data_IF_382477050368
#
_entry.id   IF_382477050368
#
_cell.length_a   1.000
_cell.length_b   1.000
_cell.length_c   1.000
_cell.angle_alpha   90.00
_cell.angle_beta   90.00
_cell.angle_gamma   90.00
#
_symmetry.space_group_name_H-M   'P 1'
#
loop_
_entity.id
_entity.type
_entity.pdbx_description
1 polymer ?
#
# COMPACT_ATOMS: atom_id res chain seq x y z
N UNK A 1 -32.02 21.67 -5.99
CA UNK A 1 -31.43 22.67 -7.49
C UNK A 1 -31.99 24.17 -6.64
N UNK A 2 -31.50 25.20 -6.78
CA UNK A 2 -31.34 26.83 -6.72
C UNK A 2 -31.61 27.65 -8.15
N UNK A 3 -32.87 28.02 -8.29
CA UNK A 3 -33.36 28.52 -9.20
C UNK A 3 -33.08 30.25 -8.99
N UNK A 4 -32.51 31.04 -9.67
CA UNK A 4 -32.31 32.21 -9.46
C UNK A 4 -33.19 32.80 -10.60
N UNK A 5 -34.59 33.68 -10.32
CA UNK A 5 -35.07 34.07 -10.80
C UNK A 5 -35.20 35.70 -11.23
N UNK A 6 -34.38 36.42 -11.88
CA UNK A 6 -34.74 38.39 -12.33
C UNK A 6 -36.10 38.58 -12.59
N UNK A 7 -36.22 39.68 -11.68
CA UNK A 7 -37.34 40.66 -11.89
C UNK A 7 -37.34 41.99 -12.43
N UNK A 8 -37.87 42.55 -12.86
CA UNK A 8 -37.29 43.83 -13.80
C UNK A 8 -38.76 44.60 -12.62
N UNK A 9 -38.28 45.71 -11.92
CA UNK A 9 -39.48 46.55 -11.58
C UNK A 9 -40.03 47.14 -12.34
N UNK A 10 -41.16 47.15 -12.07
CA UNK A 10 -42.51 47.98 -13.59
C UNK A 10 -42.68 49.30 -13.28
N UNK A 11 -41.75 49.44 -12.35
CA UNK A 11 -41.97 51.14 -11.98
C UNK A 11 -41.17 52.03 -12.50
N UNK A 12 -39.44 51.31 -12.09
CA UNK A 12 -38.18 51.79 -12.00
C UNK A 12 -37.08 51.64 -12.71
N UNK A 13 -38.22 50.40 -13.59
CA UNK A 13 -36.93 49.33 -14.28
C UNK A 13 -35.76 48.85 -14.08
N UNK A 14 -35.42 48.77 -12.28
CA UNK A 14 -34.44 48.00 -11.68
C UNK A 14 -34.70 46.32 -11.86
N UNK A 15 -33.73 45.85 -12.54
CA UNK A 15 -33.18 44.58 -12.06
C UNK A 15 -33.07 43.99 -10.44
N UNK A 16 -34.11 43.04 -10.12
CA UNK A 16 -33.49 42.45 -8.70
C UNK A 16 -33.41 41.27 -9.17
N UNK A 17 -31.47 41.31 -9.14
CA UNK A 17 -30.52 39.80 -8.95
C UNK A 17 -30.62 39.41 -7.29
N UNK A 18 -31.16 38.08 -7.49
CA UNK A 18 -31.26 37.16 -6.24
C UNK A 18 -29.37 36.64 -5.79
N UNK A 19 -29.44 36.62 -4.01
CA UNK A 19 -28.41 36.64 -4.15
C UNK A 19 -28.22 35.16 -4.01
N UNK A 20 -27.41 34.24 -4.48
CA UNK A 20 -27.33 32.28 -3.85
C UNK A 20 -26.76 32.21 -2.52
N UNK A 21 -26.99 31.69 -2.09
CA UNK A 21 -26.47 30.98 -0.24
C UNK A 21 -24.72 31.21 -0.69
N UNK A 22 -24.15 31.17 -0.02
CA UNK A 22 -22.68 31.53 -0.11
C UNK A 22 -22.14 30.01 -0.32
N UNK A 23 -22.13 29.03 -0.08
CA UNK A 23 -22.04 27.79 -1.03
C UNK A 23 -22.39 27.49 -1.98
N UNK A 24 -22.92 28.58 -2.70
CA UNK A 24 -23.18 28.40 -4.52
C UNK A 24 -22.28 29.70 -5.31
N UNK A 25 -21.31 29.30 -5.22
CA UNK A 25 -20.26 30.17 -6.09
C UNK A 25 -20.16 30.38 -7.41
N UNK A 26 -20.81 29.03 -8.57
CA UNK A 26 -20.62 29.34 -9.84
C UNK A 26 -21.69 29.05 -10.38
N UNK A 27 -22.11 29.04 -11.40
CA UNK A 27 -23.56 29.44 -12.28
C UNK A 27 -23.84 28.00 -12.68
N UNK A 28 -23.14 26.57 -12.19
CA UNK A 28 -23.49 25.50 -12.29
C UNK A 28 -22.42 25.00 -11.29
N UNK A 29 -22.80 24.29 -10.37
CA UNK A 29 -22.35 23.85 -8.92
C UNK A 29 -23.35 22.63 -8.39
N UNK A 30 -22.15 21.59 -8.00
CA UNK A 30 -22.42 20.44 -7.46
C UNK A 30 -22.77 20.07 -5.93
N UNK A 31 -23.49 20.04 -5.36
CA UNK A 31 -23.88 19.53 -4.04
C UNK A 31 -22.73 19.02 -3.68
N UNK A 32 -22.25 18.93 -2.09
CA UNK A 32 -21.71 17.72 -1.60
C UNK A 32 -22.04 16.48 -1.89
N UNK A 33 -23.48 15.90 -1.68
CA UNK A 33 -23.92 14.76 -1.95
C UNK A 33 -23.34 14.07 -3.26
N UNK A 34 -23.69 15.24 -4.50
CA UNK A 34 -22.75 14.79 -5.75
C UNK A 34 -21.51 14.57 -6.02
N UNK A 35 -20.52 15.29 -4.70
CA UNK A 35 -19.19 15.27 -5.03
C UNK A 35 -18.85 14.27 -4.56
N UNK A 36 -19.86 13.49 -3.35
CA UNK A 36 -19.23 11.91 -2.88
C UNK A 36 -19.71 11.31 -3.37
N UNK A 37 -20.41 11.23 -3.91
CA UNK A 37 -21.04 9.88 -5.10
C UNK A 37 -19.91 10.02 -6.15
N UNK A 38 -19.71 10.91 -6.81
CA UNK A 38 -18.64 10.43 -7.70
C UNK A 38 -17.45 9.97 -6.97
N UNK A 39 -16.85 10.74 -5.77
CA UNK A 39 -15.54 10.09 -5.25
C UNK A 39 -15.49 9.39 -4.97
N UNK A 40 -17.08 8.26 -4.41
CA UNK A 40 -17.19 7.09 -3.64
C UNK A 40 -17.11 5.96 -4.90
N UNK A 41 -18.00 6.48 -6.26
CA UNK A 41 -17.63 5.40 -7.47
C UNK A 41 -16.04 5.49 -8.38
N UNK A 42 -16.01 6.82 -8.33
CA UNK A 42 -14.36 6.40 -8.89
C UNK A 42 -13.22 5.62 -7.95
N UNK A 43 -13.02 6.60 -6.43
CA UNK A 43 -11.95 6.10 -6.03
C UNK A 43 -12.06 4.46 -5.17
N UNK A 44 -13.48 4.42 -4.73
CA UNK A 44 -13.77 3.61 -4.00
C UNK A 44 -14.39 2.06 -4.97
N UNK A 45 -14.84 2.74 -5.72
CA UNK A 45 -15.84 1.77 -6.51
C UNK A 45 -14.49 1.60 -8.04
N UNK A 46 -13.71 2.30 -8.23
CA UNK A 46 -13.15 1.84 -9.17
C UNK A 46 -13.84 2.22 -11.05
N UNK A 47 -14.89 3.05 -10.51
CA UNK A 47 -15.66 3.22 -11.97
C UNK A 47 -14.81 4.20 -12.85
N UNK A 48 -14.79 4.32 -14.32
CA UNK A 48 -13.82 4.84 -15.02
C UNK A 48 -14.84 6.36 -15.22
N UNK A 49 -14.61 7.49 -15.69
CA UNK A 49 -15.41 8.73 -15.31
C UNK A 49 -16.53 8.96 -16.57
N UNK A 50 -16.09 7.84 -17.56
CA UNK A 50 -17.18 8.43 -18.35
C UNK A 50 -18.45 7.31 -18.07
N UNK A 51 -18.30 6.30 -17.31
CA UNK A 51 -19.49 5.39 -16.91
C UNK A 51 -20.01 6.22 -15.40
N UNK A 52 -19.19 6.93 -14.76
CA UNK A 52 -19.47 7.78 -13.48
C UNK A 52 -20.94 8.92 -14.09
N UNK A 53 -20.16 9.48 -15.50
CA UNK A 53 -20.89 10.31 -16.09
C UNK A 53 -22.43 9.76 -16.55
N UNK A 54 -22.21 8.69 -17.55
CA UNK A 54 -23.60 8.18 -18.24
C UNK A 54 -24.63 8.11 -17.05
N UNK A 55 -23.97 7.09 -15.72
CA UNK A 55 -24.46 6.82 -14.22
C UNK A 55 -25.26 8.02 -13.49
N UNK A 56 -24.62 8.64 -13.77
CA UNK A 56 -25.22 10.15 -13.11
C UNK A 56 -26.44 11.34 -13.99
N UNK A 57 -26.33 11.17 -15.17
CA UNK A 57 -27.57 11.34 -16.46
C UNK A 57 -28.47 10.58 -16.19
N UNK A 58 -28.25 8.98 -16.55
CA UNK A 58 -29.15 8.23 -16.20
C UNK A 58 -30.10 8.29 -14.88
N UNK A 59 -29.01 8.46 -13.74
CA UNK A 59 -30.20 8.15 -12.41
C UNK A 59 -30.97 10.00 -12.01
N UNK A 60 -29.92 10.56 -12.40
CA UNK A 60 -30.41 11.79 -11.94
C UNK A 60 -31.02 13.09 -12.81
N UNK A 61 -30.70 12.79 -14.20
CA UNK A 61 -31.16 13.95 -15.59
C UNK A 61 -30.15 14.90 -14.98
N UNK A 62 -28.78 14.79 -15.04
CA UNK A 62 -27.77 15.52 -14.34
C UNK A 62 -26.19 15.50 -16.13
N UNK A 63 -26.37 15.79 -16.26
CA UNK A 63 -25.20 16.05 -16.89
C UNK A 63 -24.04 16.14 -16.77
N UNK A 64 -22.69 15.55 -16.49
CA UNK A 64 -21.51 15.86 -15.69
C UNK A 64 -20.20 15.26 -16.17
N UNK A 65 -19.77 16.47 -17.08
CA UNK A 65 -19.07 16.05 -17.67
C UNK A 65 -17.47 15.48 -17.12
N UNK A 66 -16.22 14.36 -17.46
CA UNK A 66 -15.58 13.88 -17.05
C UNK A 66 -14.07 14.48 -16.41
N UNK A 67 -14.34 16.23 -17.24
CA UNK A 67 -13.63 17.55 -16.75
C UNK A 67 -14.10 17.56 -15.26
N UNK A 68 -15.59 17.60 -15.06
CA UNK A 68 -16.06 17.94 -13.88
C UNK A 68 -15.98 16.85 -13.11
N UNK A 69 -15.86 15.81 -13.10
CA UNK A 69 -15.61 14.84 -11.76
C UNK A 69 -13.96 14.89 -11.89
N UNK A 70 -13.05 15.41 -12.75
CA UNK A 70 -11.44 15.15 -12.49
C UNK A 70 -11.69 16.75 -11.58
N UNK A 71 -12.43 17.47 -11.24
CA UNK A 71 -12.56 18.90 -10.39
C UNK A 71 -12.66 18.43 -9.27
N UNK A 72 -13.78 17.23 -9.19
CA UNK A 72 -14.26 17.20 -7.85
C UNK A 72 -13.36 16.31 -7.13
N UNK A 73 -12.68 15.43 -7.80
CA UNK A 73 -11.32 14.71 -7.12
C UNK A 73 -10.13 15.63 -6.82
N UNK A 74 -10.07 16.73 -7.40
CA UNK A 74 -8.98 17.36 -7.22
C UNK A 74 -9.63 18.42 -5.81
N UNK A 75 -10.53 18.44 -5.58
CA UNK A 75 -11.33 19.33 -4.60
C UNK A 75 -10.48 18.30 -3.48
N UNK A 76 -11.48 16.92 -3.24
CA UNK A 76 -10.92 16.58 -2.30
C UNK A 76 -9.61 15.82 -1.87
N UNK A 77 -8.90 15.89 -3.16
CA UNK A 77 -7.57 15.73 -2.94
C UNK A 77 -6.47 17.27 -2.13
N UNK A 78 -7.33 18.43 -2.06
CA UNK A 78 -6.81 19.69 -1.96
C UNK A 78 -7.33 19.29 -0.69
N UNK A 79 -8.34 19.50 -0.24
CA UNK A 79 -8.66 19.33 0.82
C UNK A 79 -8.49 18.11 1.98
N UNK A 80 -7.70 16.96 1.77
CA UNK A 80 -6.83 15.84 2.56
C UNK A 80 -5.48 16.14 2.54
N UNK A 81 -5.33 17.62 2.46
CA UNK A 81 -3.60 17.51 2.47
C UNK A 81 -3.15 17.49 3.79
N UNK A 82 -3.56 18.52 4.75
CA UNK A 82 -3.47 17.58 6.07
C UNK A 82 -3.58 16.75 6.50
N UNK A 83 -4.63 15.89 6.22
CA UNK A 83 -5.10 14.58 6.75
C UNK A 83 -4.23 13.71 6.17
N UNK A 84 -3.72 13.70 5.32
CA UNK A 84 -2.39 12.78 4.74
C UNK A 84 -1.16 12.88 5.23
N UNK A 85 -0.78 14.29 5.66
CA UNK A 85 0.31 14.52 6.30
C UNK A 85 0.25 13.70 7.77
N UNK A 86 -0.91 14.06 8.57
CA UNK A 86 -1.02 13.65 9.77
C UNK A 86 -1.04 12.08 9.57
N UNK A 87 -1.76 11.40 8.79
CA UNK A 87 -1.77 9.84 8.70
C UNK A 87 -0.45 9.30 8.38
N UNK A 88 0.47 10.15 7.42
CA UNK A 88 2.03 9.65 7.52
C UNK A 88 3.10 10.53 8.89
N UNK A 89 2.44 11.19 9.63
CA UNK A 89 3.28 11.37 10.76
C UNK A 89 2.85 10.06 11.82
N UNK A 90 1.76 9.54 11.69
CA UNK A 90 0.85 8.59 12.81
C UNK A 90 1.89 7.46 12.30
N UNK A 91 2.19 7.03 10.91
CA UNK A 91 2.90 5.65 9.92
C UNK A 91 4.24 5.81 10.97
N UNK A 92 4.76 7.03 10.54
CA UNK A 92 6.43 7.22 11.08
C UNK A 92 6.32 7.28 12.38
N UNK A 93 5.58 7.67 13.29
CA UNK A 93 5.69 7.00 15.23
C UNK A 93 5.06 5.75 15.36
N UNK A 94 4.91 4.98 14.14
CA UNK A 94 4.30 3.52 14.41
C UNK A 94 5.35 3.01 14.91
N UNK A 95 5.33 1.54 15.61
CA UNK A 95 6.16 0.88 16.18
C UNK A 95 6.64 -0.36 15.00
N UNK A 96 5.60 -0.55 14.08
CA UNK A 96 5.83 -1.42 12.74
C UNK A 96 4.81 -0.74 11.98
N UNK A 97 5.27 -1.05 10.62
CA UNK A 97 4.50 -0.89 9.29
C UNK A 97 4.96 -1.80 8.31
N UNK A 98 3.47 -1.96 7.68
CA UNK A 98 3.93 -2.76 6.39
C UNK A 98 4.58 -2.00 5.09
N UNK A 99 5.26 -2.47 4.01
CA UNK A 99 5.78 -1.72 3.26
C UNK A 99 5.38 -2.67 1.53
N UNK A 100 5.49 -2.04 0.85
CA UNK A 100 5.12 -2.71 -0.71
C UNK A 100 5.25 -2.22 -1.49
N UNK A 101 5.45 -2.36 -2.99
CA UNK A 101 5.43 -1.39 -3.85
C UNK A 101 4.80 -1.94 -4.88
N UNK A 102 4.20 -1.51 -5.65
CA UNK A 102 3.55 -2.41 -7.67
C UNK A 102 3.70 -1.20 -8.40
N UNK A 103 3.77 -1.94 -9.95
CA UNK A 103 4.24 -0.91 -10.96
C UNK A 103 2.51 -0.44 -11.22
N UNK A 104 2.18 0.85 -11.72
CA UNK A 104 1.16 1.48 -12.30
C UNK A 104 1.62 1.96 -13.37
N UNK A 105 0.58 2.18 -14.45
CA UNK A 105 0.55 2.94 -15.56
C UNK A 105 -0.01 4.06 -15.29
N UNK A 106 0.82 5.45 -15.53
CA UNK A 106 0.69 6.56 -15.69
C UNK A 106 0.91 7.45 -17.09
N UNK A 107 0.52 8.34 -17.57
CA UNK A 107 0.12 8.56 -19.05
C UNK A 107 1.17 7.88 -20.15
N UNK A 108 0.55 6.59 -19.89
CA UNK A 108 1.43 5.00 -21.04
C UNK A 108 2.49 4.58 -20.12
N UNK A 109 2.97 5.46 -19.94
CA UNK A 109 3.99 5.06 -18.91
C UNK A 109 4.61 3.81 -17.58
N UNK A 110 5.02 3.28 -17.58
CA UNK A 110 4.90 2.32 -16.26
C UNK A 110 5.66 3.29 -14.77
N UNK A 111 5.10 3.27 -13.87
CA UNK A 111 5.56 4.12 -12.79
C UNK A 111 5.49 3.32 -11.73
N UNK A 112 5.50 3.36 -10.51
CA UNK A 112 5.62 2.17 -9.11
C UNK A 112 5.18 3.29 -8.19
N UNK A 113 3.45 2.38 -7.34
CA UNK A 113 2.91 3.06 -6.31
C UNK A 113 3.75 2.48 -5.31
N UNK A 114 3.86 3.43 -4.15
CA UNK A 114 4.58 2.60 -2.60
C UNK A 114 3.30 2.55 -1.68
N UNK A 115 3.49 1.95 -1.03
CA UNK A 115 2.33 1.82 -0.01
C UNK A 115 3.42 1.47 1.43
N UNK A 116 2.87 2.44 2.40
CA UNK A 116 3.33 2.43 3.67
C UNK A 116 1.80 2.52 4.89
N UNK A 117 2.03 0.99 5.60
CA UNK A 117 0.60 0.95 6.28
C UNK A 117 1.17 -0.04 7.52
N UNK A 118 -0.22 0.00 8.22
CA UNK A 118 -0.13 -0.59 9.64
C UNK A 118 -1.46 -0.67 10.14
N UNK A 119 -1.86 -1.41 11.08
CA UNK A 119 -3.89 -1.87 11.67
C UNK A 119 -4.53 -0.80 11.31
N UNK A 120 -4.31 0.83 11.29
CA UNK A 120 -4.98 1.39 11.78
C UNK A 120 -4.53 2.54 10.49
N UNK A 121 -3.38 2.81 10.00
CA UNK A 121 -3.19 3.94 8.65
C UNK A 121 -2.95 3.00 7.49
N UNK A 122 -2.91 4.23 6.40
CA UNK A 122 -2.29 3.51 4.84
C UNK A 122 -1.90 4.77 4.18
N UNK A 123 -0.88 5.11 4.26
CA UNK A 123 -0.12 6.06 3.05
C UNK A 123 0.18 5.39 1.62
N UNK A 124 -0.19 5.87 0.63
CA UNK A 124 0.41 6.03 -0.90
C UNK A 124 1.11 7.08 -1.39
N UNK A 125 2.05 6.66 -2.17
CA UNK A 125 2.71 7.88 -3.50
C UNK A 125 3.09 7.03 -4.29
N UNK A 126 3.27 7.57 -5.26
CA UNK A 126 4.09 6.61 -6.60
C UNK A 126 5.40 7.77 -6.79
N UNK A 127 6.17 6.83 -7.76
CA UNK A 127 7.65 7.46 -8.53
C UNK A 127 7.68 6.65 -9.79
N UNK A 128 8.39 7.84 -10.52
CA UNK A 128 8.59 7.46 -12.08
C UNK A 128 9.77 6.07 -12.26
N UNK A 129 10.25 6.22 -11.21
CA UNK A 129 11.50 4.93 -11.26
C UNK A 129 11.44 4.24 -9.57
N UNK A 130 11.38 2.57 -9.98
CA UNK A 130 11.34 1.91 -8.87
C UNK A 130 12.98 2.15 -8.15
N UNK A 131 13.39 1.84 -6.79
CA UNK A 131 14.54 2.00 -6.19
C UNK A 131 14.83 3.16 -5.38
N UNK A 132 15.65 3.48 -4.71
CA UNK A 132 16.29 3.89 -3.23
C UNK A 132 15.96 5.51 -3.89
N UNK A 133 15.94 5.88 -5.01
CA UNK A 133 15.92 7.45 -5.21
C UNK A 133 14.53 7.87 -4.99
N UNK A 134 13.34 6.68 -5.78
CA UNK A 134 12.17 7.00 -5.69
C UNK A 134 12.04 6.91 -4.06
N UNK A 135 12.35 6.05 -3.58
CA UNK A 135 11.86 6.21 -1.84
C UNK A 135 12.65 6.94 -0.81
N UNK A 136 13.33 7.57 -1.52
CA UNK A 136 14.22 8.91 -1.17
C UNK A 136 13.63 10.07 -1.43
N UNK A 137 13.51 9.95 -2.62
CA UNK A 137 11.72 11.19 -3.63
C UNK A 137 10.66 11.47 -2.35
N UNK A 138 10.00 10.09 -2.19
CA UNK A 138 8.87 10.35 -1.34
C UNK A 138 9.34 10.77 0.38
N UNK A 139 10.70 10.30 0.46
CA UNK A 139 10.80 11.32 2.20
C UNK A 139 9.95 10.16 3.16
N UNK A 140 9.49 8.82 2.80
CA UNK A 140 8.68 8.35 3.91
C UNK A 140 10.27 7.42 4.92
N UNK A 141 10.65 6.71 4.32
CA UNK A 141 11.64 5.36 4.67
C UNK A 141 13.02 6.20 5.35
N UNK A 142 13.78 7.20 5.10
CA UNK A 142 14.36 8.17 5.62
C UNK A 142 14.29 8.45 6.83
N UNK A 143 13.14 8.68 7.27
CA UNK A 143 13.00 9.23 8.53
C UNK A 143 11.77 8.10 9.27
N UNK A 144 11.32 6.77 8.75
CA UNK A 144 11.23 5.77 9.65
C UNK A 144 12.16 5.20 10.64
N UNK A 145 11.48 5.17 12.06
CA UNK A 145 12.69 4.93 12.79
C UNK A 145 12.22 3.35 13.80
N UNK A 146 11.30 2.82 13.43
CA UNK A 146 10.41 1.61 14.07
C UNK A 146 10.57 0.29 12.77
N UNK A 147 10.27 -0.75 13.15
CA UNK A 147 10.30 -2.03 12.34
C UNK A 147 9.29 -2.01 10.97
N UNK A 148 10.26 -1.95 9.76
CA UNK A 148 9.41 -2.34 8.79
C UNK A 148 9.49 -3.85 7.97
N UNK A 149 8.32 -4.12 7.99
CA UNK A 149 7.84 -5.69 7.26
C UNK A 149 7.75 -5.69 5.76
N UNK A 150 8.84 -5.92 4.79
CA UNK A 150 8.42 -5.83 3.43
C UNK A 150 9.27 -7.23 2.93
N UNK A 151 9.07 -7.26 1.80
CA UNK A 151 9.56 -8.38 1.32
C UNK A 151 11.08 -8.47 0.97
N UNK A 152 11.89 -9.53 0.62
CA UNK A 152 13.39 -9.42 0.47
C UNK A 152 13.55 -8.33 -0.76
N UNK A 153 13.07 -7.32 -0.80
CA UNK A 153 13.67 -6.48 -1.82
C UNK A 153 15.06 -5.48 -0.84
N UNK A 154 16.05 -5.67 -1.54
CA UNK A 154 17.23 -5.09 -1.10
C UNK A 154 17.33 -3.52 -0.74
N UNK A 155 16.25 -2.75 -1.69
CA UNK A 155 16.19 -1.49 -1.57
C UNK A 155 16.11 -0.72 -0.25
N UNK A 156 14.94 -1.72 0.49
CA UNK A 156 14.31 -1.49 1.68
C UNK A 156 15.68 -1.35 2.74
N UNK A 157 16.30 -2.66 2.68
CA UNK A 157 17.60 -3.09 3.29
C UNK A 157 18.93 -1.53 3.56
N UNK A 158 18.59 -1.23 2.37
CA UNK A 158 19.51 0.17 2.77
C UNK A 158 19.30 0.99 3.32
N UNK A 159 18.19 1.50 4.03
CA UNK A 159 17.93 2.02 5.10
C UNK A 159 17.99 1.91 6.65
N UNK A 160 19.38 2.38 7.19
CA UNK A 160 19.56 1.80 8.48
C UNK A 160 19.50 2.09 9.42
N UNK A 161 18.22 3.08 9.03
CA UNK A 161 18.06 4.51 10.28
C UNK A 161 16.27 3.34 10.78
N UNK A 162 15.80 2.21 10.49
CA UNK A 162 14.79 1.72 10.75
C UNK A 162 15.13 0.30 10.94
N UNK A 163 14.67 -0.72 11.89
CA UNK A 163 14.61 -2.51 11.58
C UNK A 163 13.65 -3.27 10.59
N UNK A 164 14.21 -3.92 9.87
CA UNK A 164 13.62 -4.81 9.23
C UNK A 164 12.94 -6.23 9.40
N UNK A 165 12.12 -6.66 9.11
CA UNK A 165 11.59 -7.64 8.94
C UNK A 165 10.53 -8.25 7.63
N UNK A 166 10.99 -9.58 7.51
CA UNK A 166 10.68 -10.27 5.87
C UNK A 166 9.57 -11.14 6.21
N UNK A 167 9.09 -10.84 5.02
CA UNK A 167 7.18 -11.58 5.08
C UNK A 167 7.90 -13.44 4.77
N UNK A 168 7.29 -13.87 6.00
CA UNK A 168 7.73 -15.46 5.74
C UNK A 168 6.51 -15.75 4.79
N UNK A 169 5.62 -15.58 4.37
CA UNK A 169 4.74 -16.36 3.42
C UNK A 169 5.37 -16.05 1.99
N UNK A 170 6.47 -15.09 1.79
CA UNK A 170 7.24 -15.28 0.48
C UNK A 170 8.13 -16.34 0.80
N UNK A 171 9.11 -16.54 1.99
CA UNK A 171 9.73 -17.69 2.28
C UNK A 171 9.40 -19.01 2.26
N UNK A 172 8.02 -19.17 2.44
CA UNK A 172 7.50 -20.71 2.45
C UNK A 172 6.87 -20.94 0.70
N UNK A 173 7.04 -19.72 0.27
CA UNK A 173 6.88 -20.27 -1.50
C UNK A 173 7.94 -20.47 -2.01
N UNK A 174 8.94 -19.71 -1.48
CA UNK A 174 10.26 -20.54 -2.35
C UNK A 174 10.81 -21.66 -1.88
N UNK A 175 10.85 -21.84 -0.24
CA UNK A 175 10.77 -23.12 0.11
C UNK A 175 10.37 -24.38 -0.52
N UNK A 176 8.69 -24.12 -0.80
CA UNK A 176 8.04 -25.04 -1.10
C UNK A 176 8.60 -25.67 -3.02
N UNK A 177 8.85 -24.30 -3.87
CA UNK A 177 9.21 -23.89 -5.36
C UNK A 177 10.77 -24.90 -5.14
N UNK A 178 11.85 -25.14 -4.40
CA UNK A 178 12.99 -25.48 -3.64
C UNK A 178 12.59 -27.23 -3.49
N UNK A 179 11.33 -27.79 -2.73
CA UNK A 179 11.13 -29.38 -2.71
C UNK A 179 10.50 -29.48 -4.24
N UNK A 180 9.98 -28.96 -5.02
CA UNK A 180 9.35 -29.27 -5.94
C UNK A 180 10.33 -29.66 -7.67
N UNK A 181 11.43 -28.98 -6.83
CA UNK A 181 12.79 -28.79 -8.10
C UNK A 181 14.39 -29.78 -7.59
N UNK A 182 14.07 -30.09 -6.30
CA UNK A 182 15.55 -30.72 -5.48
C UNK A 182 14.98 -32.20 -4.53
N UNK A 183 15.99 -33.07 -4.56
CA UNK A 183 15.86 -33.65 -3.14
C UNK A 183 16.31 -33.01 -1.95
N UNK A 184 16.63 -31.88 -1.69
CA UNK A 184 16.72 -31.58 -0.37
C UNK A 184 16.00 -31.96 0.72
N UNK A 185 16.47 -31.41 1.44
CA UNK A 185 15.77 -31.60 2.97
C UNK A 185 15.59 -30.65 3.61
N UNK A 186 16.57 -29.56 4.14
CA UNK A 186 16.46 -28.34 4.60
C UNK A 186 15.10 -27.80 4.50
N UNK A 187 14.24 -27.29 3.20
CA UNK A 187 13.42 -26.74 2.71
C UNK A 187 12.05 -27.07 3.54
N UNK A 188 11.83 -28.73 3.76
CA UNK A 188 10.61 -29.31 4.24
C UNK A 188 11.03 -28.59 5.95
N UNK A 189 12.12 -28.88 6.50
CA UNK A 189 12.67 -28.66 7.77
C UNK A 189 12.23 -27.44 8.86
N UNK A 190 13.15 -26.14 7.85
CA UNK A 190 12.87 -25.19 7.99
C UNK A 190 11.06 -24.56 7.70
N UNK A 191 10.83 -25.09 6.77
CA UNK A 191 9.53 -24.91 6.72
C UNK A 191 8.25 -24.92 7.73
N UNK A 192 8.83 -26.06 8.08
CA UNK A 192 7.71 -26.56 9.58
C UNK A 192 8.23 -26.37 10.57
N UNK A 193 9.27 -26.07 10.57
CA UNK A 193 10.00 -25.14 12.05
C UNK A 193 9.27 -23.71 12.38
N UNK A 194 9.10 -22.84 10.83
CA UNK A 194 8.47 -21.67 10.60
C UNK A 194 7.41 -21.63 10.95
N UNK A 195 5.97 -22.40 10.65
CA UNK A 195 5.36 -22.75 10.75
C UNK A 195 4.75 -23.11 11.94
N UNK A 196 5.61 -23.86 12.58
CA UNK A 196 5.05 -24.72 14.79
C UNK A 196 5.57 -23.20 15.62
N UNK A 197 6.29 -22.45 14.78
CA UNK A 197 6.84 -21.25 15.90
C UNK A 197 5.47 -20.09 15.55
N UNK A 198 4.75 -20.01 13.95
CA UNK A 198 3.93 -19.25 14.12
C UNK A 198 2.81 -19.58 14.89
N UNK A 199 2.18 -20.98 15.07
CA UNK A 199 1.71 -21.77 15.81
C UNK A 199 1.52 -21.60 16.98
N UNK A 200 2.68 -21.59 17.50
CA UNK A 200 3.27 -21.22 19.00
C UNK A 200 2.42 -19.79 19.72
N UNK A 201 2.67 -18.97 18.14
CA UNK A 201 2.41 -17.73 18.16
C UNK A 201 1.18 -17.16 18.43
N UNK A 202 0.41 -17.61 17.89
CA UNK A 202 -1.21 -18.12 17.12
C UNK A 202 -1.94 -18.64 18.56
N UNK A 203 -1.58 -19.11 19.31
CA UNK A 203 -2.11 -19.51 20.41
C UNK A 203 -2.38 -18.44 21.62
N UNK A 204 -1.67 -17.39 21.21
CA UNK A 204 -1.61 -15.84 22.40
C UNK A 204 -1.26 -16.35 23.59
N UNK A 205 -0.74 -17.56 24.25
CA UNK A 205 -0.09 -18.09 25.32
C UNK A 205 1.66 -17.78 25.52
N UNK A 206 1.85 -17.44 26.59
CA UNK A 206 3.04 -17.02 27.08
C UNK A 206 4.52 -17.88 26.68
N UNK A 207 5.26 -17.63 25.70
CA UNK A 207 6.47 -19.31 25.39
C UNK A 207 7.32 -18.75 26.47
N UNK A 208 7.78 -19.64 27.03
CA UNK A 208 8.49 -20.15 27.82
C UNK A 208 9.83 -19.85 26.97
N UNK A 209 10.95 -18.66 27.87
CA UNK A 209 12.65 -19.10 27.22
C UNK A 209 12.96 -19.80 26.87
N UNK A 210 12.90 -21.22 27.50
CA UNK A 210 13.52 -22.23 27.30
C UNK A 210 13.03 -22.72 25.50
N UNK A 211 11.92 -22.48 25.67
CA UNK A 211 10.93 -23.26 24.45
C UNK A 211 11.72 -22.37 22.84
N UNK A 212 11.51 -21.02 23.59
CA UNK A 212 12.35 -19.87 21.85
C UNK A 212 13.11 -20.21 21.76
N UNK A 213 14.14 -20.59 22.58
CA UNK A 213 15.95 -20.77 22.49
C UNK A 213 16.44 -21.80 22.01
N UNK A 214 15.03 -22.96 21.99
CA UNK A 214 15.68 -24.70 21.47
C UNK A 214 14.93 -24.24 20.63
N UNK A 215 13.40 -23.50 19.80
CA UNK A 215 13.18 -23.36 18.79
C UNK A 215 14.04 -22.39 17.48
N UNK A 216 14.89 -21.25 17.90
CA UNK A 216 15.68 -20.96 17.31
C UNK A 216 17.31 -21.56 17.22
N UNK A 217 17.19 -22.16 18.25
CA UNK A 217 18.48 -23.54 18.15
C UNK A 217 18.42 -24.30 16.66
N UNK A 218 17.23 -24.56 17.01
CA UNK A 218 16.59 -25.85 15.95
C UNK A 218 16.43 -25.15 14.69
N UNK A 219 16.36 -24.14 14.24
CA UNK A 219 16.16 -23.35 12.94
C UNK A 219 17.82 -23.09 12.49
N UNK A 220 18.79 -22.01 13.19
CA UNK A 220 20.10 -22.54 13.22
C UNK A 220 20.68 -23.82 12.39
N UNK A 221 20.03 -25.22 13.37
CA UNK A 221 20.58 -26.00 12.71
C UNK A 221 20.58 -26.60 11.18
N UNK A 222 19.12 -26.27 11.23
CA UNK A 222 18.58 -26.95 9.79
C UNK A 222 19.20 -26.00 8.90
N UNK A 223 19.14 -24.61 9.47
CA UNK A 223 20.05 -23.90 8.14
C UNK A 223 21.53 -24.11 7.76
N UNK A 224 22.19 -24.58 8.62
CA UNK A 224 23.44 -24.98 8.45
C UNK A 224 23.25 -26.15 7.57
N UNK A 225 22.37 -27.13 8.64
CA UNK A 225 22.44 -28.58 7.11
C UNK A 225 21.99 -28.34 5.78
N UNK A 226 21.20 -27.17 5.57
CA UNK A 226 20.82 -27.00 4.35
C UNK A 226 22.03 -26.27 3.53
N UNK A 227 23.02 -25.42 4.17
CA UNK A 227 24.13 -24.95 3.73
C UNK A 227 25.37 -26.78 3.19
N UNK A 228 24.73 -27.25 3.63
CA UNK A 228 25.92 -28.11 3.72
C UNK A 228 25.42 -29.04 2.85
N UNK A 229 23.95 -29.42 2.41
CA UNK A 229 23.03 -30.05 1.20
C UNK A 229 23.50 -29.27 -0.09
N UNK A 230 23.44 -28.16 -0.15
CA UNK A 230 23.73 -26.93 -1.25
C UNK A 230 25.23 -27.62 -1.77
N UNK A 231 25.86 -27.17 -0.06
CA UNK A 231 27.54 -27.12 -1.19
C UNK A 231 27.88 -28.49 -1.58
N UNK A 232 27.42 -29.63 -0.94
CA UNK A 232 27.36 -30.71 -1.82
C UNK A 232 27.47 -31.13 -2.92
N UNK A 233 25.56 -30.67 -3.14
CA UNK A 233 25.10 -30.39 -4.50
C UNK A 233 26.07 -29.49 -5.69
N UNK A 234 26.33 -28.51 -5.73
CA UNK A 234 26.60 -27.41 -5.80
C UNK A 234 28.43 -27.01 -5.62
N UNK A 235 29.36 -27.53 -5.17
CA UNK A 235 30.60 -27.79 -5.24
C UNK A 235 31.21 -26.28 -6.03
N UNK A 236 32.07 -25.54 -5.59
CA UNK A 236 32.86 -24.14 -5.88
C UNK A 236 33.67 -25.14 -6.85
N UNK A 237 33.10 -24.72 -8.08
CA UNK A 237 33.91 -24.93 -9.45
C UNK A 237 35.00 -23.59 -9.56
N UNK A 238 36.41 -24.01 -9.68
CA UNK A 238 37.45 -23.51 -9.76
C UNK A 238 37.66 -23.62 -11.54
N UNK A 239 36.73 -22.92 -12.24
CA UNK A 239 37.00 -22.79 -14.00
C UNK A 239 37.55 -21.83 -13.86
N UNK A 240 38.58 -21.73 -14.75
CA UNK A 240 39.51 -20.86 -15.22
C UNK A 240 38.62 -20.16 -16.39
N UNK A 241 37.59 -19.92 -16.86
CA UNK A 241 37.02 -19.43 -17.93
C UNK A 241 37.24 -17.84 -17.81
N UNK A 242 38.90 -17.48 -18.43
CA UNK A 242 38.57 -16.00 -18.83
C UNK A 242 37.50 -14.61 -19.14
N UNK A 243 36.08 -15.09 -18.88
CA UNK A 243 34.90 -14.34 -19.30
C UNK A 243 34.53 -13.61 -17.73
N UNK A 244 34.82 -12.51 -17.29
CA UNK A 244 34.36 -11.73 -16.12
C UNK A 244 32.89 -12.26 -16.34
N UNK A 245 32.65 -12.29 -14.94
CA UNK A 245 31.27 -12.55 -14.61
C UNK A 245 31.33 -13.18 -13.41
N UNK A 246 30.34 -13.50 -12.04
CA UNK A 246 30.14 -13.72 -11.00
C UNK A 246 28.98 -15.21 -11.47
N UNK A 247 29.31 -16.27 -11.17
CA UNK A 247 28.69 -17.27 -11.44
C UNK A 247 27.47 -17.08 -10.96
N UNK A 248 26.10 -17.29 -11.43
CA UNK A 248 25.33 -17.52 -10.88
C UNK A 248 24.94 -18.24 -9.75
N UNK A 249 24.48 -17.97 -8.44
CA UNK A 249 24.07 -18.77 -7.53
C UNK A 249 22.92 -19.44 -7.92
N UNK A 250 22.87 -20.69 -6.85
CA UNK A 250 21.57 -21.47 -7.42
C UNK A 250 20.20 -20.86 -6.60
N UNK A 251 19.44 -21.42 -6.76
CA UNK A 251 17.96 -20.48 -5.95
C UNK A 251 17.93 -21.24 -4.47
N UNK A 252 18.84 -22.13 -4.20
CA UNK A 252 18.86 -22.76 -2.75
C UNK A 252 19.51 -22.04 -1.89
N UNK A 253 20.98 -21.92 -2.76
CA UNK A 253 22.01 -20.89 -1.99
C UNK A 253 21.13 -19.44 -1.52
N UNK A 254 20.66 -18.64 -2.58
CA UNK A 254 20.10 -17.60 -2.32
C UNK A 254 19.07 -17.34 -1.61
N UNK A 255 18.21 -18.05 -1.42
CA UNK A 255 17.46 -18.82 -0.40
C UNK A 255 17.92 -19.02 1.49
N UNK A 256 19.02 -19.70 1.21
CA UNK A 256 19.32 -19.92 2.07
C UNK A 256 20.90 -18.85 2.83
N UNK A 257 20.91 -17.96 2.04
CA UNK A 257 21.71 -16.51 2.65
C UNK A 257 20.68 -15.56 2.76
N UNK A 258 19.03 -15.44 2.51
CA UNK A 258 18.12 -14.48 3.21
C UNK A 258 18.31 -15.17 4.71
N UNK A 259 17.72 -16.49 4.65
CA UNK A 259 16.98 -17.06 5.42
C UNK A 259 18.03 -16.90 6.78
N UNK A 260 19.31 -17.24 6.43
CA UNK A 260 20.62 -16.68 7.34
C UNK A 260 20.16 -15.03 8.10
N UNK A 261 19.48 -14.00 7.60
CA UNK A 261 19.61 -12.77 8.63
C UNK A 261 18.46 -13.50 9.38
N UNK A 262 18.40 -13.72 10.66
CA UNK A 262 17.93 -14.54 11.85
C UNK A 262 16.75 -13.26 12.04
N UNK A 263 17.24 -12.02 12.91
CA UNK A 263 16.27 -10.88 13.51
C UNK A 263 15.50 -10.74 12.58
N UNK A 264 15.93 -10.52 11.02
CA UNK A 264 14.63 -10.17 10.13
C UNK A 264 13.62 -11.23 9.61
N UNK A 265 14.17 -12.39 9.36
CA UNK A 265 13.23 -13.68 9.59
C UNK A 265 12.42 -14.03 10.57
N UNK A 266 13.38 -14.17 11.94
CA UNK A 266 12.42 -14.68 12.97
C UNK A 266 12.16 -13.74 13.84
N UNK A 267 11.78 -12.35 13.35
CA UNK A 267 11.36 -10.91 14.24
C UNK A 267 9.85 -11.39 14.73
N UNK A 268 9.25 -11.63 14.00
CA UNK A 268 7.60 -12.42 14.62
C UNK A 268 7.89 -13.22 15.47
N UNK A 269 8.46 -14.22 16.01
CA UNK A 269 8.66 -15.06 17.01
C UNK A 269 9.54 -14.57 18.19
N UNK A 270 10.35 -13.26 17.85
CA UNK A 270 11.54 -12.91 18.69
C UNK A 270 10.56 -11.74 19.83
N UNK A 271 9.75 -10.49 18.63
CA UNK A 271 8.65 -9.75 18.93
C UNK A 271 7.56 -10.35 18.41
N UNK A 272 6.64 -10.73 19.13
CA UNK A 272 5.55 -11.57 18.21
C UNK A 272 4.30 -10.38 18.44
N UNK A 273 4.32 -9.70 19.20
CA UNK A 273 3.65 -8.49 19.41
C UNK A 273 3.38 -7.13 19.00
N UNK A 274 4.71 -7.21 18.28
CA UNK A 274 5.35 -6.26 17.66
C UNK A 274 5.44 -6.43 15.67
N UNK A 275 5.99 -7.54 15.53
CA UNK A 275 6.29 -8.02 14.24
C UNK A 275 5.51 -9.12 13.91
N UNK A 276 4.67 -8.59 12.65
CA UNK A 276 3.72 -9.89 11.56
C UNK A 276 4.55 -11.09 11.27
N UNK A 277 3.92 -11.98 11.28
CA UNK A 277 4.64 -13.28 10.47
C UNK A 277 4.68 -13.08 8.96
N UNK A 278 3.80 -12.03 8.45
CA UNK A 278 3.73 -11.82 6.37
C UNK A 278 3.69 -10.30 6.38
N UNK A 279 3.43 -10.37 5.28
CA UNK A 279 3.12 -9.19 4.86
C UNK A 279 1.98 -8.97 4.23
N UNK A 280 1.22 -9.58 4.40
CA UNK A 280 -0.45 -9.71 3.59
C UNK A 280 -1.37 -8.51 4.00
N UNK A 281 -1.04 -7.49 4.85
CA UNK A 281 -1.87 -6.70 5.08
C UNK A 281 -1.38 -5.13 3.62
N UNK A 282 0.10 -5.03 3.67
CA UNK A 282 0.26 -4.15 2.71
C UNK A 282 0.48 -5.07 1.00
N UNK A 283 -0.12 -6.29 0.95
CA UNK A 283 -0.69 -6.65 -0.33
C UNK A 283 -1.93 -6.26 -0.74
N UNK A 284 -2.75 -6.77 0.58
CA UNK A 284 -3.88 -6.78 0.30
C UNK A 284 -4.54 -4.83 -0.04
N UNK A 285 -3.45 -4.21 0.42
CA UNK A 285 -3.73 -2.36 0.30
C UNK A 285 -3.03 -1.80 -1.37
N UNK A 286 -2.38 -2.94 -1.38
CA UNK A 286 -2.15 -2.73 -3.03
C UNK A 286 -3.12 -3.41 -4.24
N UNK A 287 -3.54 -4.43 -3.65
CA UNK A 287 -4.76 -5.48 -4.42
C UNK A 287 -5.63 -4.50 -4.76
N UNK A 288 -5.56 -3.47 -4.27
CA UNK A 288 -6.86 -2.82 -4.78
C UNK A 288 -6.24 -1.06 -5.79
N UNK A 289 -5.03 -1.24 -6.11
CA UNK A 289 -4.57 -0.47 -7.23
C UNK A 289 -4.59 -1.18 -8.18
N UNK A 290 -4.34 -2.66 -7.96
CA UNK A 290 -4.37 -3.13 -9.05
C UNK A 290 -5.96 -3.78 -9.61
N UNK A 291 -6.76 -3.89 -8.61
CA UNK A 291 -8.18 -3.79 -8.85
C UNK A 291 -8.42 -2.69 -9.88
N UNK A 292 -7.79 -1.34 -9.31
CA UNK A 292 -8.44 0.04 -10.11
C UNK A 292 -7.77 -0.11 -11.91
N UNK A 293 -6.94 -0.75 -11.88
CA UNK A 293 -6.22 -1.23 -12.88
C UNK A 293 -6.85 -1.96 -14.52
N UNK A 294 -7.47 -3.12 -13.48
CA UNK A 294 -8.64 -4.03 -14.41
C UNK A 294 -9.77 -3.38 -14.61
N UNK A 295 -10.26 -2.63 -13.96
CA UNK A 295 -11.44 -1.89 -14.34
C UNK A 295 -11.27 -0.78 -14.88
N UNK A 296 -10.80 0.35 -14.56
CA UNK A 296 -10.65 1.41 -15.28
C UNK A 296 -9.24 1.98 -16.00
N UNK A 297 -8.17 1.01 -16.27
CA UNK A 297 -7.35 1.08 -16.99
C UNK A 297 -6.26 1.71 -16.31
N UNK A 298 -5.51 2.79 -17.18
CA UNK A 298 -4.31 3.70 -16.48
C UNK A 298 -4.46 4.99 -16.06
N UNK A 299 -3.82 5.77 -14.93
CA UNK A 299 -3.83 7.19 -15.13
C UNK A 299 -4.07 8.04 -15.78
N UNK A 300 -4.21 8.87 -16.51
CA UNK A 300 -4.39 9.35 -17.71
C UNK A 300 -3.35 11.27 -17.40
N UNK A 301 -3.24 11.45 -16.23
CA UNK A 301 -2.19 11.83 -15.96
C UNK A 301 -1.71 12.69 -14.26
N UNK A 302 -0.76 12.58 -14.21
CA UNK A 302 0.32 12.51 -12.72
C UNK A 302 -0.68 13.35 -11.99
N UNK A 303 -1.49 13.86 -12.16
CA UNK A 303 -2.15 15.18 -10.90
C UNK A 303 -3.23 13.44 -10.79
N UNK A 304 -4.30 13.10 -11.64
CA UNK A 304 -5.00 12.16 -11.38
C UNK A 304 -4.69 10.77 -10.67
N UNK A 305 -2.98 10.29 -10.96
CA UNK A 305 -2.41 9.50 -10.06
C UNK A 305 -1.69 10.24 -8.61
N UNK A 306 -1.97 11.41 -8.65
CA UNK A 306 -1.68 12.16 -6.91
C UNK A 306 -3.16 12.02 -6.17
N UNK A 307 -4.52 12.17 -7.00
CA UNK A 307 -5.51 12.46 -6.68
C UNK A 307 -5.67 10.94 -6.24
N UNK A 308 -5.70 9.72 -6.76
CA UNK A 308 -6.28 8.41 -6.55
C UNK A 308 -5.41 8.43 -5.18
N UNK A 309 -4.08 8.63 -5.07
CA UNK A 309 -3.31 8.01 -3.90
C UNK A 309 -3.91 8.63 -2.76
N UNK A 310 -3.86 9.87 -2.79
CA UNK A 310 -4.39 10.44 -1.55
C UNK A 310 -5.19 10.09 -1.10
N UNK A 311 -6.49 10.40 -2.06
CA UNK A 311 -7.80 10.13 -1.48
C UNK A 311 -7.97 8.47 -1.24
N UNK A 312 -7.47 7.89 -1.62
CA UNK A 312 -7.60 6.35 -1.63
C UNK A 312 -6.48 5.88 -0.51
N UNK A 313 -5.71 6.43 0.12
CA UNK A 313 -5.18 5.90 1.36
C UNK A 313 -5.73 6.56 2.77
N UNK A 314 -6.82 7.77 2.44
CA UNK A 314 -8.08 8.12 3.35
C UNK A 314 -8.71 7.48 3.57
N UNK A 315 -9.29 6.83 2.49
CA UNK A 315 -10.47 5.86 2.62
C UNK A 315 -10.08 4.57 3.04
N UNK A 316 -8.67 4.04 2.77
CA UNK A 316 -8.43 2.75 3.64
C UNK A 316 -7.72 3.00 4.57
N UNK A 317 -7.47 4.56 5.41
CA UNK A 317 -7.59 4.39 6.34
C UNK A 317 -8.77 4.66 7.45
N UNK A 318 -9.56 5.11 7.19
CA UNK A 318 -10.97 4.91 7.56
C UNK A 318 -11.57 4.17 7.66
N UNK A 319 -11.62 2.79 7.11
CA UNK A 319 -12.09 1.69 6.64
C UNK A 319 -11.32 0.89 8.06
N UNK A 320 -10.05 1.19 8.15
CA UNK A 320 -9.26 0.24 8.69
C UNK A 320 -9.51 0.39 10.40
N UNK A 321 -10.04 1.79 10.90
CA UNK A 321 -10.81 2.59 11.91
C UNK A 321 -12.08 2.22 11.80
N UNK A 322 -12.88 1.19 11.41
CA UNK A 322 -14.03 1.09 10.88
C UNK A 322 -15.51 2.40 11.13
N UNK A 323 -14.55 3.02 10.50
CA UNK A 323 -15.47 4.63 10.09
C UNK A 323 -16.17 4.40 8.98
N UNK A 324 -17.02 5.00 8.80
CA UNK A 324 -18.42 4.45 7.43
C UNK A 324 -17.58 5.51 6.53
N UNK A 325 -17.56 4.88 5.07
CA UNK A 325 -16.68 5.66 4.27
C UNK A 325 -17.67 6.87 3.42
N UNK A 326 -18.87 6.43 3.18
CA UNK A 326 -19.48 7.72 2.77
C UNK A 326 -19.71 8.50 3.51
N UNK A 327 -19.93 8.59 5.07
CA UNK A 327 -19.86 9.75 5.93
C UNK A 327 -18.40 10.69 5.65
N UNK A 328 -17.11 9.65 5.78
CA UNK A 328 -16.09 10.33 5.70
C UNK A 328 -15.62 10.99 4.32
N UNK A 329 -16.14 10.12 3.04
CA UNK A 329 -16.00 11.01 1.72
C UNK A 329 -16.81 12.45 1.77
N UNK A 330 -18.03 12.70 2.23
CA UNK A 330 -18.96 13.75 2.04
C UNK A 330 -18.55 14.65 3.55
N UNK A 331 -17.49 14.03 4.54
CA UNK A 331 -16.92 15.11 5.54
C UNK A 331 -15.60 16.12 4.71
N UNK A 332 -15.27 15.39 3.82
CA UNK A 332 -14.17 16.19 2.76
C UNK A 332 -14.90 17.33 1.82
N UNK A 333 -16.00 17.65 1.55
CA UNK A 333 -16.71 18.18 0.79
C UNK A 333 -18.02 18.84 1.64
N UNK A 334 -17.76 18.84 3.02
CA UNK A 334 -18.24 19.95 4.21
C UNK A 334 -17.25 20.85 4.72
N UNK A 335 -15.72 20.32 4.01
CA UNK A 335 -14.31 21.11 4.66
C UNK A 335 -14.51 20.94 6.49
N UNK A 336 -14.72 19.55 6.50
CA UNK A 336 -14.14 19.02 7.89
C UNK A 336 -13.97 17.37 7.86
N UNK A 337 -12.62 17.09 7.07
CA UNK A 337 -12.32 16.03 7.17
C UNK A 337 -12.25 14.79 7.97
N UNK A 338 -12.63 13.57 8.19
CA UNK A 338 -12.64 13.31 9.86
C UNK A 338 -11.64 12.65 9.92
N UNK A 339 -10.51 12.65 10.94
CA UNK A 339 -9.34 12.47 10.88
C UNK A 339 -9.98 11.24 11.76
N UNK A 340 -9.22 10.06 11.62
CA UNK A 340 -9.08 8.78 12.63
C UNK A 340 -8.08 8.92 13.95
#
# INVERSE_FOLDING_TARGET
EYKAYHKVCPHCNTKNNPVFPSSVTQPVSYGSNIQSLVTYLSVQNHIPYNRISSFVSDLFNCNLSEGTIFNILNRAYDSLENTENEIKNRLLESPQIHADETGIYVEKLRQWLFSYSNKNYTFYDFHKKRGKEAMDDIGFMENYKGIATHDCWKTYEAYENCLHSFCNAHFLRELNGIMETTEFKFPKEIKETLLRMKKLIDTGDSIPKEVKDSMISLYYSQLNKGFEEELNANPPSFTKTGKQGRRKQSPAKNLLLRLKKIPEVLGFFIKPNIVPFDNNLAERDIRMVKVKQKVSGLHRSTQGAKQFCRVRGYLSTMRKNDINIWESINSIFLGTPIMP
#
